data_IF_059767494902
#
_entry.id   IF_059767494902
#
_cell.length_a   1.000
_cell.length_b   1.000
_cell.length_c   1.000
_cell.angle_alpha   90.00
_cell.angle_beta   90.00
_cell.angle_gamma   90.00
#
_symmetry.space_group_name_H-M   'P 1'
#
loop_
_entity.id
_entity.type
_entity.pdbx_description
1 polymer ?
#
# COMPACT_ATOMS: atom_id res chain seq x y z
N UNK A 1 26.62 -10.78 -16.20
CA UNK A 1 26.10 -10.80 -15.13
C UNK A 1 24.52 -10.48 -15.28
N UNK A 2 23.59 -11.72 -14.79
CA UNK A 2 22.58 -11.26 -14.40
C UNK A 2 22.11 -9.89 -13.52
N UNK A 3 21.08 -9.45 -13.85
CA UNK A 3 21.06 -8.22 -12.56
C UNK A 3 19.34 -8.75 -12.55
N UNK A 4 19.36 -8.74 -10.88
CA UNK A 4 18.08 -8.51 -10.46
C UNK A 4 16.89 -7.10 -10.57
N UNK A 5 16.00 -7.32 -12.01
CA UNK A 5 15.39 -6.36 -12.43
C UNK A 5 13.72 -6.83 -12.32
N UNK A 6 13.29 -6.43 -10.66
CA UNK A 6 11.86 -6.60 -10.78
C UNK A 6 11.18 -5.13 -10.66
N UNK A 7 10.41 -4.69 -11.07
CA UNK A 7 9.50 -3.38 -11.99
C UNK A 7 9.18 -3.32 -10.30
N UNK A 8 9.08 -1.81 -9.74
CA UNK A 8 8.90 -1.47 -8.34
C UNK A 8 7.41 -0.80 -8.70
N UNK A 9 6.63 -1.22 -8.83
CA UNK A 9 4.76 -0.64 -9.01
C UNK A 9 4.83 0.23 -7.67
N UNK A 10 4.03 0.81 -7.23
CA UNK A 10 3.40 1.47 -5.88
C UNK A 10 2.83 0.46 -5.02
N UNK A 11 2.14 -0.63 -5.74
CA UNK A 11 1.28 -1.85 -4.73
C UNK A 11 2.63 -2.89 -4.51
N UNK A 12 3.54 -2.95 -5.34
CA UNK A 12 5.00 -4.06 -4.95
C UNK A 12 5.63 -3.25 -4.01
N UNK A 13 5.58 -1.93 -3.90
CA UNK A 13 6.12 -1.51 -3.14
C UNK A 13 5.50 -1.12 -1.69
N UNK A 14 4.38 -0.96 -1.61
CA UNK A 14 3.57 -1.00 -0.26
C UNK A 14 3.40 -2.40 -0.02
N UNK A 15 3.14 -3.38 -0.58
CA UNK A 15 3.22 -4.57 0.12
C UNK A 15 4.68 -4.86 0.68
N UNK A 16 5.54 -5.40 -0.08
CA UNK A 16 6.94 -5.24 0.52
C UNK A 16 7.44 -4.34 1.95
N UNK A 17 7.06 -3.05 1.53
CA UNK A 17 7.48 -2.44 3.16
C UNK A 17 6.57 -2.57 4.11
N UNK A 18 4.99 -3.10 4.00
CA UNK A 18 4.35 -3.48 5.06
C UNK A 18 4.73 -4.90 5.64
N UNK A 19 5.29 -5.69 4.62
CA UNK A 19 5.95 -7.22 5.15
C UNK A 19 7.35 -7.01 6.05
N UNK A 20 8.52 -6.80 5.27
CA UNK A 20 9.96 -6.44 6.09
C UNK A 20 9.94 -5.14 6.53
N UNK A 21 8.93 -4.10 6.55
CA UNK A 21 9.51 -2.51 7.45
C UNK A 21 7.99 -2.46 8.27
N UNK A 22 7.40 -3.93 8.59
CA UNK A 22 5.93 -3.30 9.43
C UNK A 22 5.93 -2.25 10.17
N UNK A 23 6.85 -2.03 11.15
CA UNK A 23 6.62 -1.40 12.71
C UNK A 23 6.99 0.19 12.72
N UNK A 24 8.11 0.37 11.08
CA UNK A 24 8.49 1.65 10.67
C UNK A 24 7.51 2.28 10.35
N UNK A 25 7.69 4.06 10.77
CA UNK A 25 6.11 5.12 10.30
C UNK A 25 6.56 5.05 8.99
N UNK A 26 5.67 4.90 8.13
CA UNK A 26 5.03 5.11 6.93
C UNK A 26 4.71 6.47 6.26
N UNK A 27 3.46 7.31 7.49
CA UNK A 27 2.79 8.57 7.02
C UNK A 27 3.72 9.28 8.49
N UNK A 28 3.06 10.44 8.29
CA UNK A 28 2.81 11.14 9.72
C UNK A 28 1.56 12.67 9.34
N UNK A 29 0.82 12.40 9.70
CA UNK A 29 -0.09 14.21 9.58
C UNK A 29 -0.70 14.37 10.99
N UNK A 30 0.33 15.52 11.45
CA UNK A 30 0.16 16.35 12.63
C UNK A 30 0.69 15.50 13.66
N UNK A 31 -0.11 14.86 14.75
CA UNK A 31 0.00 13.84 15.80
C UNK A 31 -0.16 12.08 15.32
N UNK A 32 -0.90 12.21 13.97
CA UNK A 32 -1.19 10.90 13.91
C UNK A 32 0.05 10.15 13.36
N UNK A 33 0.32 9.31 13.14
CA UNK A 33 1.33 8.23 12.80
C UNK A 33 0.63 7.04 12.40
N UNK A 34 1.31 6.41 11.00
CA UNK A 34 1.02 5.12 11.09
C UNK A 34 1.98 4.46 10.20
N UNK A 35 2.47 3.50 10.94
CA UNK A 35 3.43 2.15 10.50
C UNK A 35 2.85 1.57 9.45
N UNK A 36 3.83 1.24 8.58
CA UNK A 36 3.60 0.59 6.98
C UNK A 36 2.56 -0.59 7.07
N UNK A 37 2.66 -1.58 8.13
CA UNK A 37 1.82 -2.31 8.67
C UNK A 37 0.31 -2.04 8.55
N UNK A 38 -0.15 -0.45 9.37
CA UNK A 38 -1.39 -0.23 9.51
C UNK A 38 -1.88 0.84 8.28
N UNK A 39 -0.58 1.33 7.18
CA UNK A 39 -1.38 1.87 6.59
C UNK A 39 -1.08 1.22 4.99
N UNK A 40 -0.67 0.02 4.98
CA UNK A 40 -1.04 -1.36 4.01
C UNK A 40 -2.48 -2.11 4.84
N UNK A 41 -2.70 -1.90 6.30
CA UNK A 41 -3.70 -2.73 6.41
C UNK A 41 -5.36 -1.84 5.81
N UNK A 42 -5.11 -0.55 5.88
CA UNK A 42 -5.60 0.89 5.50
C UNK A 42 -5.93 0.88 4.48
N UNK A 43 -5.07 0.64 3.47
CA UNK A 43 -5.15 0.54 2.16
C UNK A 43 -5.72 -0.56 1.38
N UNK A 44 -6.08 -1.69 1.65
CA UNK A 44 -6.48 -3.06 1.81
C UNK A 44 -8.14 -2.79 1.88
N UNK A 45 -8.79 -1.84 3.13
CA UNK A 45 -9.88 -1.99 3.48
C UNK A 45 -10.62 -0.67 2.61
N UNK A 46 -9.63 -0.08 2.40
CA UNK A 46 -10.18 1.07 1.33
C UNK A 46 -10.62 0.57 0.18
N UNK A 47 -9.85 -0.15 -0.37
CA UNK A 47 -9.75 -1.08 -2.03
C UNK A 47 -10.25 -1.78 -1.74
N UNK A 48 -11.06 -2.63 -0.90
CA UNK A 48 -12.37 -3.78 -0.79
C UNK A 48 -13.37 -2.55 -0.83
N UNK A 49 -13.49 -1.54 0.08
CA UNK A 49 -14.60 -0.72 -0.18
C UNK A 49 -15.20 -0.07 -1.22
N UNK A 50 -14.14 0.08 -2.15
CA UNK A 50 -14.33 0.66 -3.88
C UNK A 50 -14.67 -0.69 -4.29
N UNK A 51 -14.38 -1.59 -4.24
CA UNK A 51 -14.48 -2.75 -5.34
C UNK A 51 -16.18 -2.95 -4.67
N UNK A 52 -16.56 -3.21 -3.56
CA UNK A 52 -17.94 -3.44 -3.12
C UNK A 52 -18.71 -1.92 -3.49
N UNK A 53 -18.40 -1.03 -3.77
CA UNK A 53 -19.18 0.40 -3.94
C UNK A 53 -19.01 0.02 -6.08
N UNK A 54 -18.56 -1.06 -6.64
CA UNK A 54 -19.08 -0.74 -8.25
C UNK A 54 -17.62 -0.41 -8.55
N UNK A 55 -16.50 0.10 -8.35
CA UNK A 55 -15.29 0.20 -9.35
C UNK A 55 -14.86 -0.50 -9.93
N UNK A 56 -14.55 -0.38 -10.54
CA UNK A 56 -14.21 -1.32 -12.45
C UNK A 56 -12.96 -1.27 -12.50
N UNK A 57 -12.23 -2.40 -13.47
CA UNK A 57 -10.79 -1.76 -14.13
C UNK A 57 -11.07 -0.43 -15.21
N UNK A 58 -10.16 0.32 -15.22
CA UNK A 58 -10.46 1.25 -15.85
C UNK A 58 -11.25 2.70 -15.18
N UNK A 59 -11.57 2.66 -14.22
CA UNK A 59 -12.85 3.38 -13.41
C UNK A 59 -11.61 4.31 -12.60
N UNK A 60 -12.06 5.54 -12.38
CA UNK A 60 -11.30 6.73 -11.92
C UNK A 60 -11.77 7.16 -10.57
N UNK A 61 -11.04 7.24 -9.44
CA UNK A 61 -11.60 7.93 -8.20
C UNK A 61 -10.66 9.20 -7.82
#
# INVERSE_FOLDING_TARGET
>A
MDVNRTELTPLLFLERAARVHASRTAAVYGRRRFTYAELGARVRRLATALRRAGLRDGDRV
#
